data_IF_667295059446
#
_entry.id   IF_667295059446
#
_cell.length_a   1.000
_cell.length_b   1.000
_cell.length_c   1.000
_cell.angle_alpha   90.00
_cell.angle_beta   90.00
_cell.angle_gamma   90.00
#
_symmetry.space_group_name_H-M   'P 1'
#
loop_
_entity.id
_entity.type
_entity.pdbx_description
1 polymer ?
#
# COMPACT_ATOMS: atom_id res chain seq x y z
N UNK A 1 10.98 0.58 13.54
CA UNK A 1 10.21 0.21 12.84
C UNK A 1 9.86 -1.43 12.49
N UNK A 2 10.85 -2.50 12.63
CA UNK A 2 10.75 -3.86 12.27
C UNK A 2 9.36 -4.22 13.08
N UNK A 3 9.33 -4.46 14.26
CA UNK A 3 8.30 -5.53 15.11
C UNK A 3 6.91 -4.97 14.66
N UNK A 4 6.71 -3.85 14.12
CA UNK A 4 4.88 -3.46 14.09
C UNK A 4 4.80 -4.08 12.54
N UNK A 5 5.84 -3.87 11.71
CA UNK A 5 6.03 -4.57 10.21
C UNK A 5 5.82 -6.14 10.77
N UNK A 6 6.67 -6.56 11.19
CA UNK A 6 6.28 -8.20 11.26
C UNK A 6 5.18 -8.68 11.97
N UNK A 7 4.34 -8.44 12.81
CA UNK A 7 3.12 -8.45 13.40
C UNK A 7 1.54 -8.15 12.44
N UNK A 8 2.04 -6.95 12.25
CA UNK A 8 1.15 -6.79 10.77
C UNK A 8 0.83 -7.39 9.56
N UNK A 9 1.86 -8.06 9.23
CA UNK A 9 2.21 -8.93 8.19
C UNK A 9 1.87 -10.33 8.41
N UNK A 10 2.04 -10.87 9.55
CA UNK A 10 1.59 -11.93 9.71
C UNK A 10 0.14 -12.45 10.31
N UNK A 11 -0.56 -10.99 10.94
CA UNK A 11 -1.74 -10.75 11.29
C UNK A 11 -2.42 -10.81 9.58
N UNK A 12 -2.26 -9.95 9.09
CA UNK A 12 -2.35 -10.13 7.47
C UNK A 12 -2.24 -11.66 6.51
N UNK A 13 -1.35 -12.43 6.77
CA UNK A 13 -1.59 -13.68 6.03
C UNK A 13 -2.40 -14.56 7.16
N UNK A 14 -2.75 -14.29 8.19
CA UNK A 14 -3.29 -15.04 9.40
C UNK A 14 -4.93 -15.30 8.64
N UNK A 15 -5.51 -13.75 8.70
CA UNK A 15 -6.85 -12.91 8.60
C UNK A 15 -7.18 -13.08 7.50
N UNK A 16 -6.17 -12.85 6.09
CA UNK A 16 -6.94 -12.80 4.70
C UNK A 16 -7.05 -13.66 3.87
N UNK A 17 -7.87 -14.15 3.49
CA UNK A 17 -7.35 -15.29 2.52
C UNK A 17 -8.03 -15.48 1.16
N UNK A 18 -6.98 -14.93 0.22
CA UNK A 18 -6.63 -15.12 -1.37
C UNK A 18 -5.50 -15.48 -1.93
N UNK A 19 -5.19 -15.47 -3.33
CA UNK A 19 -4.17 -16.07 -3.80
C UNK A 19 -2.65 -15.84 -3.32
N UNK A 20 -2.38 -14.36 -2.67
CA UNK A 20 -1.22 -14.22 -1.91
C UNK A 20 -1.28 -14.81 -0.50
N UNK A 21 -2.53 -14.79 0.23
CA UNK A 21 -2.52 -14.82 1.81
C UNK A 21 -2.94 -16.36 1.91
N UNK A 22 -3.04 -16.81 2.94
CA UNK A 22 -2.96 -18.11 2.90
C UNK A 22 -4.48 -17.64 3.75
N UNK A 23 -4.90 -17.25 4.95
CA UNK A 23 -5.85 -17.38 5.45
C UNK A 23 -5.91 -18.32 6.82
N UNK A 24 -7.06 -18.73 7.55
CA UNK A 24 -7.23 -19.71 8.41
C UNK A 24 -7.75 -18.41 9.47
N UNK A 25 -7.75 -17.87 9.96
CA UNK A 25 -8.51 -16.84 11.26
C UNK A 25 -9.47 -15.84 10.32
N UNK A 26 -11.28 -16.76 10.55
CA UNK A 26 -12.40 -16.33 9.83
C UNK A 26 -12.99 -15.08 11.04
N UNK A 27 -12.46 -15.57 12.41
CA UNK A 27 -13.00 -14.63 13.17
C UNK A 27 -12.62 -13.19 13.37
N UNK A 28 -11.74 -12.75 12.30
CA UNK A 28 -11.40 -11.18 12.76
C UNK A 28 -11.54 -10.44 10.70
N UNK A 29 -12.22 -9.86 10.82
CA UNK A 29 -12.40 -8.99 9.76
C UNK A 29 -11.51 -8.20 9.24
N UNK A 30 -11.23 -8.23 7.89
CA UNK A 30 -9.87 -7.88 7.25
C UNK A 30 -9.89 -6.36 7.59
N UNK A 31 -10.87 -5.41 7.32
CA UNK A 31 -11.09 -4.01 7.50
C UNK A 31 -10.62 -3.44 8.54
N UNK A 32 -10.20 -4.42 9.95
CA UNK A 32 -9.87 -4.17 11.05
C UNK A 32 -8.10 -4.23 11.09
N UNK A 33 -7.30 -4.51 10.02
CA UNK A 33 -5.94 -5.00 9.48
C UNK A 33 -4.94 -3.42 9.28
N UNK A 34 -4.02 -3.75 9.95
CA UNK A 34 -3.02 -2.58 9.85
C UNK A 34 -2.05 -2.94 8.71
N UNK A 35 -1.54 -1.95 7.80
CA UNK A 35 -0.94 -2.43 6.92
C UNK A 35 0.56 -2.22 7.18
N UNK A 36 1.36 -3.39 7.14
CA UNK A 36 2.74 -3.69 7.01
C UNK A 36 3.54 -2.79 6.17
N UNK A 37 3.82 -1.72 7.09
CA UNK A 37 4.77 -0.66 6.71
C UNK A 37 6.23 -1.27 7.02
N UNK A 38 6.51 -1.30 4.94
CA UNK A 38 8.59 -1.42 5.27
C UNK A 38 8.92 -0.39 4.31
N UNK A 39 10.37 -0.66 3.96
CA UNK A 39 10.89 0.84 3.58
C UNK A 39 10.34 1.50 2.40
N UNK A 40 10.03 -0.01 1.25
CA UNK A 40 9.17 0.29 -0.51
C UNK A 40 8.18 0.63 -0.02
N UNK A 41 6.94 0.06 1.03
CA UNK A 41 5.97 0.57 1.06
C UNK A 41 6.10 1.87 1.45
N UNK A 42 7.04 2.06 2.30
CA UNK A 42 6.80 3.57 2.65
C UNK A 42 7.41 4.44 1.75
N UNK A 43 8.24 4.25 1.03
CA UNK A 43 8.71 5.60 -0.14
C UNK A 43 7.41 5.36 -0.70
N UNK A 44 6.64 4.54 -1.59
CA UNK A 44 6.05 4.23 -2.28
C UNK A 44 4.72 5.57 -1.70
N UNK A 45 4.27 5.16 -0.64
CA UNK A 45 3.09 6.04 0.06
C UNK A 45 3.17 7.50 0.46
N UNK A 46 4.70 7.78 0.53
CA UNK A 46 5.29 8.73 0.72
C UNK A 46 5.10 9.93 -0.72
N UNK A 47 4.97 9.35 -2.12
CA UNK A 47 5.40 9.49 -3.33
C UNK A 47 3.41 9.65 -3.76
N UNK A 48 2.99 8.95 -3.47
CA UNK A 48 1.37 8.86 -3.51
C UNK A 48 0.61 9.64 -2.55
N UNK A 49 1.55 10.66 -1.53
CA UNK A 49 1.16 11.98 -0.77
C UNK A 49 -0.02 10.78 0.52
N UNK A 50 0.31 9.58 0.65
CA UNK A 50 -0.84 8.92 1.26
C UNK A 50 -0.14 9.38 3.65
N UNK A 51 0.82 9.97 3.32
CA UNK A 51 1.60 10.46 4.53
C UNK A 51 2.88 11.08 4.07
N UNK A 52 2.72 12.44 5.32
CA UNK A 52 4.19 13.01 4.99
C UNK A 52 4.95 12.84 6.78
N UNK A 53 4.99 11.92 7.21
CA UNK A 53 5.39 11.33 8.65
C UNK A 53 7.08 11.38 7.97
N UNK A 54 8.26 11.77 8.89
CA UNK A 54 9.51 11.23 8.42
C UNK A 54 10.23 9.82 9.38
N UNK A 55 9.04 8.81 9.78
CA UNK A 55 9.35 7.60 10.60
C UNK A 55 8.33 6.91 10.00
N UNK A 56 8.96 5.56 9.61
CA UNK A 56 8.26 4.17 9.10
C UNK A 56 7.87 3.83 10.75
N UNK A 57 6.69 4.27 11.39
CA UNK A 57 6.17 3.61 13.09
C UNK A 57 4.96 3.25 12.46
N UNK A 58 4.37 2.75 14.11
CA UNK A 58 2.74 2.69 14.09
C UNK A 58 1.60 3.30 13.58
N UNK A 59 2.43 4.80 13.58
CA UNK A 59 1.38 5.75 13.45
C UNK A 59 1.34 5.94 12.38
N UNK A 60 2.30 5.97 11.02
CA UNK A 60 2.45 5.64 9.96
C UNK A 60 1.68 4.58 9.66
N UNK A 61 2.41 3.68 10.02
CA UNK A 61 1.38 2.19 9.39
C UNK A 61 -0.43 2.83 9.27
N UNK A 62 -0.81 3.84 10.19
CA UNK A 62 -2.46 3.74 10.75
C UNK A 62 -2.85 4.75 9.99
N UNK A 63 -2.01 5.87 9.38
CA UNK A 63 -2.47 7.00 8.51
C UNK A 63 -2.73 6.30 7.10
N UNK A 64 -1.58 5.76 6.75
CA UNK A 64 -1.86 4.61 5.31
C UNK A 64 -2.21 3.97 5.24
N UNK A 65 -2.93 3.03 6.67
CA UNK A 65 -3.97 2.70 6.73
C UNK A 65 -5.64 3.16 6.02
N UNK A 66 -5.51 4.28 6.83
CA UNK A 66 -6.76 4.88 6.99
C UNK A 66 -7.11 5.85 5.67
N UNK A 67 -5.70 6.06 4.94
CA UNK A 67 -5.76 6.45 3.65
C UNK A 67 -6.27 5.48 2.62
N UNK A 68 -6.09 4.26 2.27
CA UNK A 68 -6.33 2.98 1.79
C UNK A 68 -7.77 2.49 2.47
N UNK A 69 -8.22 2.77 3.68
CA UNK A 69 -9.74 2.50 3.97
C UNK A 69 -10.50 3.65 3.20
N UNK A 70 -9.90 4.63 2.34
CA UNK A 70 -10.69 5.59 2.11
C UNK A 70 -11.10 5.18 0.42
N UNK A 71 -10.58 3.86 0.60
CA UNK A 71 -10.41 3.62 -1.47
C UNK A 71 -11.21 1.99 -1.21
N UNK A 72 -10.87 1.39 -0.38
CA UNK A 72 -11.28 -0.37 -0.20
C UNK A 72 -11.68 -0.20 1.19
N UNK A 73 -12.82 0.14 1.81
CA UNK A 73 -12.93 0.20 3.67
C UNK A 73 -12.79 -1.04 3.83
N UNK A 74 -12.87 -2.20 2.91
CA UNK A 74 -13.62 -3.96 3.64
C UNK A 74 -12.26 -4.21 3.76
N UNK A 75 -11.29 -3.89 3.01
CA UNK A 75 -9.56 -4.48 2.51
C UNK A 75 -8.89 -3.43 2.63
N UNK A 76 -8.50 -2.47 3.48
CA UNK A 76 -7.10 -1.76 3.67
C UNK A 76 -6.01 -2.09 3.45
N UNK A 77 -5.60 -3.37 3.65
CA UNK A 77 -3.85 -3.69 3.37
C UNK A 77 -4.32 -4.17 2.23
N UNK A 78 -5.16 -4.75 0.87
CA UNK A 78 -4.84 -5.30 -0.63
C UNK A 78 -3.62 -4.93 -1.14
N UNK A 79 -3.65 -3.08 -1.10
CA UNK A 79 -2.25 -3.05 -1.69
C UNK A 79 -0.82 -3.15 -1.43
N UNK A 80 -0.61 -3.99 -0.45
CA UNK A 80 0.13 -4.39 0.24
C UNK A 80 1.14 -5.29 -0.93
N UNK A 81 1.01 -6.24 -1.32
CA UNK A 81 1.52 -7.12 -1.82
C UNK A 81 1.79 -6.61 -3.13
N UNK A 82 1.25 -5.45 -3.88
CA UNK A 82 1.13 -5.63 -5.42
C UNK A 82 2.29 -3.93 -5.28
N UNK A 83 1.64 -3.26 -3.84
CA UNK A 83 2.98 -1.64 -4.29
C UNK A 83 4.07 -2.14 -3.45
N UNK A 84 4.60 -3.19 -2.78
CA UNK A 84 5.81 -3.54 -2.06
C UNK A 84 6.62 -4.22 -3.33
N UNK A 85 6.08 -5.06 -4.32
CA UNK A 85 6.82 -5.55 -5.44
C UNK A 85 7.13 -4.71 -6.84
N UNK A 86 6.71 -3.69 -6.88
CA UNK A 86 6.63 -2.58 -7.91
C UNK A 86 8.11 -1.89 -7.18
N UNK A 87 8.03 -1.67 -5.75
CA UNK A 87 8.39 -0.49 -4.91
C UNK A 87 9.82 -1.36 -5.60
N UNK A 88 10.22 -2.88 -5.37
CA UNK A 88 11.70 -4.06 -4.88
C UNK A 88 12.38 -3.50 -6.47
N UNK A 89 11.68 -3.49 -7.90
CA UNK A 89 11.26 -3.78 -9.25
C UNK A 89 11.55 -2.33 -9.62
N UNK A 90 12.76 -1.61 -9.28
CA UNK A 90 13.55 -0.51 -10.15
C UNK A 90 12.65 0.73 -9.37
N UNK A 91 13.56 1.77 -8.79
CA UNK A 91 13.10 3.23 -8.46
C UNK A 91 13.21 4.14 -9.23
N UNK A 92 13.60 3.96 -10.44
CA UNK A 92 13.17 4.32 -12.06
C UNK A 92 12.24 4.41 -12.14
N UNK A 93 11.20 3.06 -12.46
CA UNK A 93 9.93 2.83 -13.06
C UNK A 93 8.63 3.28 -11.78
N UNK A 94 9.00 3.62 -10.78
CA UNK A 94 7.53 3.97 -9.95
C UNK A 94 7.75 6.17 -10.54
N UNK A 95 9.02 6.14 -10.78
CA UNK A 95 8.29 8.08 -10.73
C UNK A 95 7.90 8.02 -12.47
N UNK A 96 7.95 6.72 -13.20
CA UNK A 96 7.45 6.84 -14.72
C UNK A 96 6.39 6.34 -14.52
N UNK A 97 6.01 5.50 -13.75
CA UNK A 97 4.65 4.89 -13.06
C UNK A 97 3.74 6.53 -12.84
N UNK A 98 3.99 6.92 -11.90
CA UNK A 98 3.38 7.71 -11.14
C UNK A 98 3.39 9.41 -12.08
N UNK A 99 4.51 9.78 -12.61
CA UNK A 99 4.77 11.08 -13.46
C UNK A 99 5.02 10.56 -15.19
N UNK A 100 4.19 9.96 -15.42
CA UNK A 100 4.50 9.12 -16.92
C UNK A 100 4.76 11.01 -17.59
N UNK A 101 6.10 10.59 -18.62
CA UNK A 101 6.53 11.47 -19.35
C UNK A 101 5.33 11.94 -19.92
N UNK A 102 5.22 13.45 -20.08
CA UNK A 102 3.95 14.03 -20.45
C UNK A 102 4.09 13.31 -22.36
N UNK A 103 2.89 12.25 -22.79
CA UNK A 103 2.87 12.05 -24.22
C UNK A 103 2.80 13.08 -24.95
N UNK A 104 3.87 13.93 -25.19
CA UNK A 104 3.52 15.20 -26.33
C UNK A 104 2.61 15.37 -27.29
N UNK A 105 2.02 16.62 -26.59
CA UNK A 105 0.67 17.93 -26.90
C UNK A 105 -0.58 16.81 -27.00
N UNK A 106 -1.07 16.87 -25.96
CA UNK A 106 -2.44 16.79 -26.23
C UNK A 106 -3.24 17.52 -24.92
N UNK A 107 -3.46 18.29 -24.50
CA UNK A 107 -4.66 19.21 -23.69
C UNK A 107 -5.37 18.32 -23.50
N UNK A 108 -5.92 17.37 -22.16
CA UNK A 108 -7.42 17.10 -21.70
C UNK A 108 -7.19 16.22 -20.29
N UNK A 109 -7.13 16.63 -19.33
CA UNK A 109 -7.37 15.88 -17.94
C UNK A 109 -7.58 14.89 -17.98
N UNK A 110 -7.72 13.61 -16.96
CA UNK A 110 -8.19 12.56 -16.75
C UNK A 110 -7.42 11.49 -15.79
N UNK A 111 -7.52 11.15 -14.84
CA UNK A 111 -6.95 10.04 -14.29
C UNK A 111 -7.01 8.88 -14.37
N UNK A 112 -6.56 7.88 -14.82
CA UNK A 112 -6.76 6.43 -15.23
C UNK A 112 -5.76 5.43 -14.16
N UNK A 113 -6.58 5.08 -13.45
CA UNK A 113 -6.56 3.87 -12.92
C UNK A 113 -7.62 3.16 -12.83
N UNK A 114 -8.02 1.97 -14.29
CA UNK A 114 -8.74 0.71 -14.19
C UNK A 114 -8.08 -0.10 -15.32
N UNK A 115 -7.79 -0.87 -14.57
CA UNK A 115 -7.53 -2.16 -14.97
C UNK A 115 -6.75 -3.32 -14.38
#
# INVERSE_FOLDING_TARGET
GSSCKRWNLFLRWMVRRDHVDPGGWDRVNPAKLIIPVDTHMYRICLLLKLTGRKNADMRTAKEITFAFRKIVPEDPVRYDFALTRLGIRTDADLNVFLNPPEAGGARGGGFLIYS
#
